data_IF_415474861183
#
_entry.id   IF_415474861183
#
_cell.length_a   1.000
_cell.length_b   1.000
_cell.length_c   1.000
_cell.angle_alpha   90.00
_cell.angle_beta   90.00
_cell.angle_gamma   90.00
#
_symmetry.space_group_name_H-M   'P 1'
#
loop_
_entity.id
_entity.type
_entity.pdbx_description
1 polymer ?
#
# COMPACT_ATOMS: atom_id res chain seq x y z
N UNK A 1 -5.62 -17.35 6.11
CA UNK A 1 -4.85 -15.51 6.69
C UNK A 1 -5.95 -14.93 6.62
N UNK A 2 -6.36 -13.69 7.55
CA UNK A 2 -7.10 -13.10 8.54
C UNK A 2 -6.02 -11.47 7.87
N UNK A 3 -6.82 -10.93 6.72
CA UNK A 3 -6.07 -9.59 6.31
C UNK A 3 -6.97 -8.78 6.38
N UNK A 4 -6.58 -7.40 6.84
CA UNK A 4 -7.20 -6.37 7.24
C UNK A 4 -6.66 -5.03 5.72
N UNK A 5 -7.57 -4.47 5.04
CA UNK A 5 -6.88 -3.09 4.78
C UNK A 5 -7.44 -1.97 4.62
N UNK A 6 -7.00 -1.41 5.84
CA UNK A 6 -7.57 0.36 5.55
C UNK A 6 -7.46 1.05 4.62
N UNK A 7 -8.35 1.64 4.19
CA UNK A 7 -8.50 2.63 2.86
C UNK A 7 -7.92 3.86 3.25
N UNK A 8 -7.78 4.79 2.60
CA UNK A 8 -7.10 6.05 3.03
C UNK A 8 -7.14 6.56 3.92
N UNK A 9 -5.96 6.94 5.03
CA UNK A 9 -5.88 7.63 6.04
C UNK A 9 -5.73 9.07 6.03
N UNK A 10 -6.60 9.77 5.88
CA UNK A 10 -6.98 11.72 5.93
C UNK A 10 -6.49 11.73 7.11
N UNK A 11 -5.38 12.84 6.79
CA UNK A 11 -4.55 13.81 7.90
C UNK A 11 -4.41 13.51 9.76
N UNK A 12 -4.80 14.27 9.97
CA UNK A 12 -4.45 13.70 11.66
C UNK A 12 -5.46 12.87 12.60
N UNK A 13 -6.97 13.25 11.61
CA UNK A 13 -7.89 12.99 12.14
C UNK A 13 -7.65 11.13 11.74
N UNK A 14 -7.35 10.54 10.69
CA UNK A 14 -7.25 9.34 10.27
C UNK A 14 -6.25 8.74 11.10
N UNK A 15 -4.88 9.10 11.36
CA UNK A 15 -3.90 8.58 12.14
C UNK A 15 -4.11 8.78 13.23
N UNK A 16 -4.83 9.77 14.02
CA UNK A 16 -5.49 9.55 15.50
C UNK A 16 -6.03 7.92 15.73
N UNK A 17 -7.24 7.75 14.36
CA UNK A 17 -8.04 6.73 14.52
C UNK A 17 -7.71 5.52 14.45
N UNK A 18 -6.63 5.52 13.09
CA UNK A 18 -5.80 4.13 13.29
C UNK A 18 -4.95 3.95 14.61
N UNK A 19 -3.92 4.53 15.13
CA UNK A 19 -2.88 4.46 16.19
C UNK A 19 -3.72 4.30 17.70
N UNK A 20 -5.48 4.71 17.75
CA UNK A 20 -5.83 4.32 18.52
C UNK A 20 -7.15 2.98 19.03
N UNK A 21 -7.08 2.63 17.45
CA UNK A 21 -8.13 1.55 17.24
C UNK A 21 -7.39 0.02 16.47
N UNK A 22 -6.51 0.49 15.95
CA UNK A 22 -5.24 -0.89 15.24
C UNK A 22 -5.04 -1.64 15.99
N UNK A 23 -4.27 -1.69 17.68
CA UNK A 23 -4.08 -2.26 18.29
C UNK A 23 -5.01 -3.36 18.66
N UNK A 24 -6.08 -2.72 18.71
CA UNK A 24 -7.48 -3.83 19.60
C UNK A 24 -7.87 -4.67 17.89
N UNK A 25 -8.34 -3.55 17.33
CA UNK A 25 -8.95 -4.72 15.92
C UNK A 25 -8.28 -5.92 15.98
N UNK A 26 -6.84 -5.85 15.88
CA UNK A 26 -5.60 -7.00 15.60
C UNK A 26 -5.83 -7.81 16.54
N UNK A 27 -6.06 -7.77 17.81
CA UNK A 27 -6.42 -8.86 18.91
C UNK A 27 -7.95 -9.11 18.61
N UNK A 28 -8.76 -8.74 18.58
CA UNK A 28 -9.97 -8.78 18.11
C UNK A 28 -10.28 -9.67 17.36
N UNK A 29 -10.09 -9.31 16.01
CA UNK A 29 -10.32 -9.78 14.79
C UNK A 29 -9.15 -11.18 14.72
N UNK A 30 -8.04 -11.13 15.60
CA UNK A 30 -6.49 -11.92 15.17
C UNK A 30 -6.20 -12.33 13.67
N UNK A 31 -6.01 -10.66 12.99
CA UNK A 31 -5.37 -10.64 11.90
C UNK A 31 -3.66 -10.97 11.97
N UNK A 32 -3.50 -11.04 10.92
CA UNK A 32 -2.27 -12.41 10.56
C UNK A 32 -1.83 -11.13 9.50
N UNK A 33 -2.10 -9.72 8.84
CA UNK A 33 -1.65 -9.02 8.18
C UNK A 33 -2.66 -7.96 7.75
N UNK A 34 -2.07 -6.64 7.58
CA UNK A 34 -2.56 -5.30 7.75
C UNK A 34 -1.90 -4.19 6.94
N UNK A 35 -2.55 -4.29 5.97
CA UNK A 35 -2.22 -2.96 5.16
C UNK A 35 -3.26 -1.43 5.18
N UNK A 36 -2.51 -0.70 5.16
CA UNK A 36 -2.45 0.58 5.48
C UNK A 36 -2.87 2.02 3.96
N UNK A 37 -3.59 2.15 3.52
CA UNK A 37 -2.98 3.44 2.61
C UNK A 37 -3.10 4.38 3.31
N UNK A 38 -1.81 5.24 3.53
CA UNK A 38 -1.55 6.41 4.15
C UNK A 38 -1.33 7.73 2.85
N UNK A 39 -1.73 7.53 1.54
CA UNK A 39 -1.44 8.44 0.77
C UNK A 39 -1.89 9.87 0.95
N UNK A 40 -2.33 9.91 2.19
CA UNK A 40 -3.20 11.66 2.89
C UNK A 40 -3.06 11.53 4.10
N UNK A 41 -2.18 10.94 4.68
CA UNK A 41 -1.83 10.91 6.02
C UNK A 41 -0.86 12.24 6.67
N UNK A 42 -0.35 12.71 5.66
CA UNK A 42 0.49 14.15 6.06
C UNK A 42 -0.65 15.44 5.54
N UNK A 43 -0.89 15.97 6.73
CA UNK A 43 -1.49 17.56 5.92
C UNK A 43 -2.50 17.40 5.29
N UNK A 44 -3.14 16.45 4.46
CA UNK A 44 -4.04 15.82 3.47
C UNK A 44 -3.66 15.29 2.22
N UNK A 45 -2.12 15.22 2.30
CA UNK A 45 -1.46 14.84 0.59
C UNK A 45 -0.08 14.38 1.07
N UNK A 46 0.37 13.30 0.51
CA UNK A 46 1.50 12.80 1.23
C UNK A 46 1.63 12.11 2.04
N UNK A 47 2.43 11.31 2.51
CA UNK A 47 3.02 10.80 4.00
C UNK A 47 4.47 11.01 4.30
N UNK A 48 4.87 11.65 5.79
CA UNK A 48 6.25 12.21 5.94
C UNK A 48 6.65 10.56 6.42
N UNK A 49 8.24 10.35 6.92
CA UNK A 49 8.65 8.78 7.30
C UNK A 49 8.21 9.30 9.08
N UNK A 50 7.75 10.25 9.31
CA UNK A 50 7.75 10.53 10.66
C UNK A 50 5.65 9.41 11.25
N UNK A 51 5.23 10.22 10.17
CA UNK A 51 3.77 9.83 10.64
C UNK A 51 4.10 8.13 9.57
N UNK A 52 4.40 8.11 8.49
CA UNK A 52 4.47 6.27 8.34
C UNK A 52 5.19 5.53 9.67
N UNK A 53 5.97 5.86 10.11
CA UNK A 53 6.66 4.92 11.30
C UNK A 53 5.37 4.99 12.30
N UNK A 54 4.68 6.19 12.90
CA UNK A 54 3.16 6.19 13.75
C UNK A 54 2.73 5.48 13.35
N UNK A 55 1.87 4.88 11.97
CA UNK A 55 0.95 3.87 11.77
C UNK A 55 1.50 2.44 11.37
N UNK A 56 3.23 1.94 11.23
CA UNK A 56 3.69 1.10 11.64
C UNK A 56 3.80 0.50 12.59
N UNK A 57 3.97 1.28 13.43
CA UNK A 57 4.30 1.33 15.14
C UNK A 57 3.03 1.04 15.83
N UNK A 58 1.81 1.49 14.98
CA UNK A 58 0.20 0.99 15.93
C UNK A 58 -0.46 -0.11 14.94
N UNK A 59 1.09 -0.86 14.29
CA UNK A 59 0.66 -2.23 13.85
C UNK A 59 0.16 -2.49 12.33
N UNK A 60 0.55 -1.66 11.88
CA UNK A 60 0.81 -1.95 10.14
C UNK A 60 2.05 -2.61 9.70
N UNK A 61 1.42 -3.27 9.05
CA UNK A 61 2.35 -4.50 8.68
C UNK A 61 3.19 -4.27 6.97
N UNK A 62 2.42 -3.35 6.52
CA UNK A 62 2.75 -2.70 4.72
C UNK A 62 2.06 -1.11 5.15
N UNK A 63 2.25 -0.17 4.42
CA UNK A 63 1.88 0.86 4.13
C UNK A 63 1.70 1.23 2.52
N UNK A 64 0.27 0.88 1.81
CA UNK A 64 0.63 1.40 0.53
C UNK A 64 0.80 3.13 0.35
N UNK A 65 0.65 3.88 -0.56
CA UNK A 65 0.60 5.34 -0.70
C UNK A 65 -0.17 5.62 -2.20
N UNK A 66 -0.28 6.08 -3.47
CA UNK A 66 -1.15 6.62 -4.40
C UNK A 66 -0.37 7.55 -5.21
N UNK A 67 -1.36 8.88 -6.18
CA UNK A 67 -0.93 9.54 -6.69
C UNK A 67 -0.07 10.63 -5.86
N UNK A 68 -0.37 11.11 -4.17
CA UNK A 68 0.42 11.65 -3.62
C UNK A 68 1.75 11.07 -3.29
N UNK A 69 2.17 9.56 -3.51
CA UNK A 69 3.44 9.25 -2.86
C UNK A 69 4.43 10.36 -2.31
N UNK A 70 4.57 10.92 -2.76
CA UNK A 70 6.00 12.15 -3.03
C UNK A 70 6.01 13.42 -2.88
N UNK A 71 4.32 13.84 -2.06
CA UNK A 71 4.24 14.91 -2.27
C UNK A 71 5.21 15.91 -0.88
N UNK A 72 5.54 14.77 -0.21
CA UNK A 72 6.32 14.80 1.13
C UNK A 72 7.50 14.79 0.78
N UNK A 73 8.64 15.63 0.78
CA UNK A 73 9.68 15.80 0.36
C UNK A 73 11.03 14.42 0.71
N UNK A 74 10.43 14.32 2.34
CA UNK A 74 11.37 13.11 2.67
C UNK A 74 11.06 12.03 2.61
N UNK A 75 9.67 11.56 2.07
CA UNK A 75 9.69 10.29 1.63
C UNK A 75 10.43 9.48 0.23
N UNK A 76 10.68 10.35 -0.52
CA UNK A 76 11.98 9.62 -1.22
C UNK A 76 12.86 9.31 -0.88
N UNK A 77 13.78 9.67 0.35
CA UNK A 77 14.75 9.51 0.84
C UNK A 77 14.14 8.18 2.14
N UNK A 78 12.90 8.38 2.62
CA UNK A 78 12.46 7.21 3.90
C UNK A 78 12.37 5.39 3.27
N UNK A 79 11.58 5.70 1.78
CA UNK A 79 11.15 4.77 1.28
C UNK A 79 12.13 4.10 0.66
N UNK A 80 13.00 4.39 0.93
CA UNK A 80 14.78 3.13 -0.18
C UNK A 80 14.88 3.02 1.85
N UNK A 81 14.38 3.41 2.86
CA UNK A 81 15.51 2.80 4.10
C UNK A 81 14.22 1.89 4.97
N UNK A 82 12.70 2.30 4.59
CA UNK A 82 11.56 1.30 5.06
C UNK A 82 10.90 0.64 3.64
N UNK A 83 11.06 -0.84 3.77
CA UNK A 83 10.88 -1.73 3.20
C UNK A 83 9.43 -2.24 3.03
N UNK A 84 8.69 -1.42 4.18
CA UNK A 84 7.14 -2.00 4.61
C UNK A 84 6.62 -0.65 3.87
N UNK A 85 6.83 0.35 3.35
CA UNK A 85 6.03 1.43 2.55
C UNK A 85 6.55 0.81 1.34
N UNK A 86 5.45 0.97 0.34
CA UNK A 86 5.10 1.37 -1.25
C UNK A 86 4.32 2.42 -1.78
N UNK A 87 5.35 2.29 -3.07
CA UNK A 87 4.58 3.07 -4.35
C UNK A 87 3.72 2.38 -5.02
N UNK A 88 2.90 2.92 -6.08
CA UNK A 88 2.61 2.85 -7.30
C UNK A 88 3.50 1.95 -8.60
N UNK A 89 3.60 0.83 -8.86
CA UNK A 89 4.39 0.38 -9.75
C UNK A 89 4.56 1.05 -10.93
N UNK A 90 3.92 1.70 -11.56
CA UNK A 90 3.45 2.28 -12.54
C UNK A 90 3.68 3.95 -12.56
N UNK A 91 4.55 4.28 -11.38
CA UNK A 91 4.56 5.89 -10.40
C UNK A 91 5.63 6.57 -11.53
N UNK A 92 6.90 6.09 -11.52
CA UNK A 92 8.16 6.36 -12.75
C UNK A 92 9.25 5.66 -12.40
N UNK A 93 9.51 4.77 -13.79
CA UNK A 93 10.54 4.12 -13.77
C UNK A 93 12.11 4.11 -12.63
N UNK A 94 12.20 5.91 -12.45
CA UNK A 94 13.26 6.43 -11.87
C UNK A 94 12.98 6.56 -10.09
N UNK A 95 11.85 6.21 -9.64
CA UNK A 95 11.42 6.88 -8.51
C UNK A 95 11.77 5.54 -7.38
N UNK A 96 12.24 6.19 -6.37
CA UNK A 96 12.77 5.36 -5.41
C UNK A 96 11.67 4.36 -4.82
N UNK A 97 12.30 3.42 -4.09
CA UNK A 97 11.15 2.41 -3.59
C UNK A 97 10.48 1.38 -3.97
N UNK A 98 9.50 0.51 -4.00
CA UNK A 98 9.16 -0.77 -4.77
C UNK A 98 7.53 -0.57 -4.63
N UNK A 99 7.38 -0.72 -5.60
CA UNK A 99 5.58 -0.70 -5.82
C UNK A 99 4.81 -2.58 -5.37
N UNK A 100 5.57 -3.39 -5.56
CA UNK A 100 5.26 -4.91 -4.79
C UNK A 100 6.35 -5.47 -4.43
N UNK A 101 5.87 -6.29 -2.80
CA UNK A 101 6.55 -6.69 -2.35
C UNK A 101 6.12 -8.09 -1.63
N UNK A 102 7.02 -9.52 -1.24
CA UNK A 102 6.27 -10.06 -0.66
C UNK A 102 6.91 -10.11 0.94
N UNK A 103 5.33 -10.23 1.70
CA UNK A 103 5.98 -10.25 2.83
C UNK A 103 5.76 -11.37 3.44
N UNK A 104 6.06 -11.76 4.88
CA UNK A 104 5.83 -13.04 6.04
C UNK A 104 5.16 -12.93 7.04
N UNK A 105 3.77 -13.21 7.18
CA UNK A 105 3.47 -13.03 7.73
C UNK A 105 2.91 -14.25 9.30
N UNK A 106 2.58 -14.11 10.08
CA UNK A 106 2.55 -15.12 11.37
C UNK A 106 2.36 -16.68 10.68
N UNK A 107 3.57 -17.82 11.60
CA UNK A 107 3.44 -19.35 10.92
C UNK A 107 4.30 -19.46 9.63
N UNK A 108 5.11 -18.28 8.98
CA UNK A 108 5.77 -18.55 7.92
C UNK A 108 4.85 -18.26 6.20
N UNK A 109 3.31 -18.31 6.79
CA UNK A 109 2.82 -17.73 5.12
C UNK A 109 3.19 -16.81 4.53
N UNK A 110 3.24 -16.63 3.15
CA UNK A 110 3.77 -15.06 2.58
C UNK A 110 2.21 -14.51 1.46
N UNK A 111 2.94 -13.51 2.13
CA UNK A 111 1.65 -12.64 1.17
C UNK A 111 2.32 -11.66 0.07
N UNK A 112 1.85 -11.98 -0.95
CA UNK A 112 2.36 -10.53 -2.30
C UNK A 112 1.15 -9.40 -1.29
N UNK A 113 2.32 -8.09 -1.70
CA UNK A 113 1.68 -6.91 -1.60
C UNK A 113 1.62 -6.00 -3.14
N UNK A 114 0.49 -5.52 -3.55
CA UNK A 114 1.40 -4.57 -5.00
C UNK A 114 0.58 -3.53 -5.61
N UNK A 115 0.72 -2.18 -5.10
CA UNK A 115 0.05 -1.04 -5.51
C UNK A 115 -0.06 -0.76 -7.57
N UNK A 116 -0.59 -0.18 -7.77
CA UNK A 116 -1.00 0.24 -8.83
C UNK A 116 -1.98 1.54 -9.01
N UNK A 117 -1.31 2.46 -9.96
CA UNK A 117 -2.44 3.56 -10.25
C UNK A 117 -3.23 3.65 -11.75
N UNK A 118 -4.62 4.12 -11.79
CA UNK A 118 -5.15 4.20 -12.97
C UNK A 118 -4.34 4.96 -13.62
N UNK A 119 -5.41 5.49 -14.89
CA UNK A 119 -5.23 6.54 -15.80
C UNK A 119 -5.98 7.25 -15.97
N UNK A 120 -7.33 6.91 -15.95
CA UNK A 120 -8.90 7.26 -16.51
C UNK A 120 -9.12 8.68 -15.23
N UNK A 121 -8.95 9.58 -15.94
CA UNK A 121 -9.31 10.99 -14.64
C UNK A 121 -8.28 11.18 -13.70
N UNK A 122 -7.00 10.53 -13.73
CA UNK A 122 -5.84 10.91 -12.91
C UNK A 122 -5.21 12.29 -13.65
N UNK A 123 -4.56 12.74 -12.50
CA UNK A 123 -4.11 14.04 -12.42
C UNK A 123 -3.10 14.49 -13.63
N UNK A 124 -2.23 12.91 -14.56
CA UNK A 124 -1.08 12.87 -15.12
C UNK A 124 -1.35 11.45 -15.41
N UNK A 125 -0.35 11.23 -16.95
CA UNK A 125 -0.28 9.73 -17.14
C UNK A 125 0.55 8.95 -16.51
N UNK A 126 0.01 7.65 -15.98
CA UNK A 126 0.75 6.95 -15.50
C UNK A 126 1.13 5.38 -16.87
N UNK A 127 2.42 4.52 -16.24
CA UNK A 127 2.41 3.52 -17.50
C UNK A 127 1.15 2.75 -17.09
N UNK A 128 1.13 1.30 -17.99
CA UNK A 128 -0.26 0.86 -17.71
C UNK A 128 0.20 -0.29 -17.00
N UNK A 129 -1.16 0.16 -15.97
CA UNK A 129 -1.29 -0.43 -14.46
C UNK A 129 -1.50 -2.27 -15.02
N UNK A 130 -2.55 -2.48 -16.11
CA UNK A 130 -2.51 -4.19 -16.16
C UNK A 130 -1.17 -4.99 -16.21
N UNK A 131 -0.67 -4.44 -17.38
CA UNK A 131 1.08 -4.92 -18.16
C UNK A 131 2.08 -5.32 -16.65
N UNK A 132 1.42 -4.02 -15.66
CA UNK A 132 2.34 -4.07 -14.21
C UNK A 132 2.12 -5.15 -13.53
N UNK A 133 1.09 -4.94 -13.09
CA UNK A 133 0.26 -5.85 -12.12
C UNK A 133 0.44 -7.58 -12.51
N UNK A 134 0.38 -7.37 -13.99
CA UNK A 134 0.23 -9.22 -14.46
C UNK A 134 1.89 -9.70 -14.40
N UNK A 135 2.65 -8.69 -14.73
CA UNK A 135 4.11 -9.07 -14.37
C UNK A 135 3.92 -9.88 -13.35
N UNK A 136 3.94 -8.67 -11.94
CA UNK A 136 4.40 -9.13 -11.03
C UNK A 136 3.48 -10.70 -10.34
N UNK A 137 2.37 -10.46 -10.32
CA UNK A 137 1.07 -11.68 -10.20
C UNK A 137 2.26 -13.02 -10.94
N UNK A 138 2.42 -12.85 -12.30
CA UNK A 138 3.10 -14.21 -12.87
C UNK A 138 4.40 -14.71 -12.03
N UNK A 139 5.11 -13.27 -11.64
CA UNK A 139 6.29 -14.08 -11.07
C UNK A 139 6.31 -14.64 -9.53
N UNK A 140 5.04 -14.21 -8.83
CA UNK A 140 4.72 -15.02 -7.21
C UNK A 140 3.09 -15.45 -7.59
N UNK A 141 3.19 -16.79 -8.07
CA UNK A 141 1.79 -17.48 -8.07
C UNK A 141 1.41 -18.04 -6.90
N UNK A 142 -0.12 -17.69 -7.09
CA UNK A 142 -0.89 -18.12 -5.65
C UNK A 142 -0.61 -19.73 -5.43
N UNK A 143 -0.68 -20.17 -4.14
CA UNK A 143 -0.90 -22.07 -3.96
C UNK A 143 0.63 -21.84 -3.99
N UNK A 144 1.32 -21.23 -4.46
CA UNK A 144 3.31 -21.84 -4.52
C UNK A 144 3.98 -20.62 -3.94
N UNK A 145 4.07 -19.49 -4.04
CA UNK A 145 5.68 -18.88 -3.90
C UNK A 145 4.58 -17.63 -2.45
N UNK A 146 3.26 -17.51 -2.59
CA UNK A 146 2.28 -16.97 -1.65
C UNK A 146 1.25 -17.41 -1.42
N UNK A 147 0.66 -17.60 -0.22
CA UNK A 147 -0.58 -17.72 0.08
C UNK A 147 -1.69 -16.87 -0.20
N UNK A 148 -1.55 -15.58 -0.31
CA UNK A 148 -2.13 -14.66 -0.67
C UNK A 148 -2.10 -13.79 -1.62
N UNK A 149 -2.28 -12.78 -2.78
CA UNK A 149 -2.16 -11.51 -3.14
C UNK A 149 -3.13 -10.25 -2.59
N UNK A 150 -2.98 -9.18 -2.49
CA UNK A 150 -3.58 -7.64 -2.07
C UNK A 150 -2.81 -7.13 -3.20
N UNK A 151 -3.83 -6.46 -3.68
CA UNK A 151 -3.59 -5.51 -5.04
C UNK A 151 -4.47 -4.53 -4.76
N UNK A 152 -3.68 -2.96 -4.12
CA UNK A 152 -4.17 -1.77 -4.04
C UNK A 152 -4.60 -1.11 -5.30
N UNK A 153 -5.53 -0.98 -6.10
CA UNK A 153 -5.89 -0.41 -7.63
C UNK A 153 -6.28 0.99 -7.06
N UNK A 154 -5.62 1.71 -7.12
CA UNK A 154 -5.30 3.48 -6.54
C UNK A 154 -5.43 4.12 -7.65
N UNK A 155 -6.99 4.37 -8.26
CA UNK A 155 -7.90 4.92 -9.06
C UNK A 155 -9.26 6.04 -9.41
N UNK A 156 -9.60 6.51 -9.95
CA UNK A 156 -10.81 7.22 -9.82
C UNK A 156 -12.30 6.87 -10.80
N UNK A 157 -11.86 6.26 -11.71
CA UNK A 157 -12.73 5.32 -12.80
C UNK A 157 -13.45 4.08 -12.26
N UNK A 158 -14.23 4.23 -11.72
CA UNK A 158 -15.04 2.66 -11.58
C UNK A 158 -14.79 1.56 -12.80
N UNK A 159 -14.65 2.32 -14.14
CA UNK A 159 -14.55 1.09 -15.09
C UNK A 159 -13.45 0.09 -14.68
N UNK A 160 -12.33 1.07 -14.22
CA UNK A 160 -10.62 0.76 -14.67
C UNK A 160 -10.60 -0.65 -13.14
N UNK A 161 -11.68 0.11 -12.13
CA UNK A 161 -11.53 -0.77 -10.97
C UNK A 161 -11.71 -2.21 -11.32
N UNK A 162 -13.20 -2.40 -11.94
CA UNK A 162 -13.86 -3.15 -12.13
C UNK A 162 -12.91 -4.45 -13.23
N UNK A 163 -12.39 -3.87 -14.57
CA UNK A 163 -11.49 -4.56 -15.26
C UNK A 163 -10.39 -4.78 -14.60
N UNK A 164 -9.88 -4.43 -13.26
CA UNK A 164 -8.64 -5.14 -12.96
C UNK A 164 -8.88 -6.35 -12.23
N UNK A 165 -10.11 -6.95 -11.26
CA UNK A 165 -10.56 -7.38 -10.26
C UNK A 165 -11.55 -7.18 -9.62
#
# INVERSE_FOLDING_TARGET
>A
MRILFLGDVMGRAGRAAVTSRLPGLRRDWTLDFVVVNGENATSGAGLSGQHAKELLDAGADCLTLGDHAFDQKDMMSFIEQEPRVLRPLNFAKSAPGKGARVFTAPGGRKILVAQVLGQVFMKRPFDDPFSAIDAVLRAQPLGGAVQAALVDMHCEATSEKMAMG
#
